data_IF_021198500767
#
_entry.id   IF_021198500767
#
_cell.length_a   1.000
_cell.length_b   1.000
_cell.length_c   1.000
_cell.angle_alpha   90.00
_cell.angle_beta   90.00
_cell.angle_gamma   90.00
#
_symmetry.space_group_name_H-M   'P 1'
#
loop_
_entity.id
_entity.type
_entity.pdbx_description
1 polymer ?
#
# COMPACT_ATOMS: atom_id res chain seq x y z
N UNK A 1 70.75 -23.26 44.19
CA UNK A 1 71.86 -22.99 42.75
C UNK A 1 71.50 -23.80 41.67
N UNK A 2 71.14 -23.45 40.75
CA UNK A 2 71.12 -24.31 39.16
C UNK A 2 70.79 -23.01 38.46
N UNK A 3 71.91 -22.45 37.96
CA UNK A 3 72.45 -21.93 36.85
C UNK A 3 71.79 -22.88 35.19
N UNK A 4 70.86 -22.55 34.43
CA UNK A 4 70.95 -23.09 32.96
C UNK A 4 70.50 -22.61 32.09
N UNK A 5 70.63 -21.78 31.28
CA UNK A 5 70.22 -21.85 29.76
C UNK A 5 68.96 -21.53 29.32
N UNK A 6 68.65 -20.15 29.38
CA UNK A 6 68.23 -19.55 27.72
C UNK A 6 68.18 -20.17 26.54
N UNK A 7 66.82 -20.21 25.97
CA UNK A 7 66.53 -20.83 24.98
C UNK A 7 66.51 -20.18 23.76
N UNK A 8 67.30 -20.29 22.41
CA UNK A 8 67.52 -19.80 21.36
C UNK A 8 66.36 -18.48 20.45
N UNK A 9 67.13 -17.70 20.45
CA UNK A 9 65.96 -16.57 19.48
C UNK A 9 65.88 -16.95 18.05
N UNK A 10 64.62 -17.33 17.55
CA UNK A 10 64.64 -18.11 16.25
C UNK A 10 64.86 -16.71 15.06
N UNK A 11 65.60 -17.03 13.83
CA UNK A 11 66.07 -16.34 12.99
C UNK A 11 64.66 -15.72 11.84
N UNK A 12 65.16 -14.27 11.55
CA UNK A 12 64.20 -13.42 11.01
C UNK A 12 64.33 -14.42 9.42
N UNK A 13 63.70 -14.67 8.71
CA UNK A 13 63.78 -15.49 7.35
C UNK A 13 62.93 -16.92 7.34
N UNK A 14 61.49 -16.80 7.37
CA UNK A 14 60.69 -17.92 6.99
C UNK A 14 59.57 -17.02 5.92
N UNK A 15 59.66 -16.90 5.01
CA UNK A 15 58.83 -16.74 3.69
C UNK A 15 57.73 -17.03 4.02
N UNK A 16 56.64 -16.66 4.70
CA UNK A 16 55.01 -16.94 4.14
C UNK A 16 54.92 -16.23 3.05
N UNK A 17 54.80 -16.78 2.15
CA UNK A 17 53.56 -16.35 1.07
C UNK A 17 52.58 -16.51 1.06
N UNK A 18 52.18 -15.84 1.22
CA UNK A 18 50.74 -14.75 1.61
C UNK A 18 50.02 -15.25 0.13
N UNK A 19 50.05 -16.24 -0.19
CA UNK A 19 48.71 -16.77 -0.96
C UNK A 19 47.80 -15.53 -1.05
N UNK A 20 47.97 -14.89 -1.82
CA UNK A 20 46.55 -14.23 -2.42
C UNK A 20 45.63 -14.59 -2.27
N UNK A 21 44.25 -14.63 -1.60
CA UNK A 21 43.20 -15.47 -1.57
C UNK A 21 42.01 -14.71 -2.39
N UNK A 22 42.36 -15.43 -3.73
CA UNK A 22 41.42 -14.77 -4.88
C UNK A 22 39.91 -14.81 -4.52
N UNK A 23 39.74 -13.18 -4.34
CA UNK A 23 38.72 -12.47 -4.10
C UNK A 23 37.48 -12.59 -5.00
N UNK A 24 37.06 -13.69 -5.24
CA UNK A 24 35.68 -13.95 -6.51
C UNK A 24 35.05 -12.76 -6.93
N UNK A 25 35.02 -12.26 -7.43
CA UNK A 25 34.07 -11.41 -7.88
C UNK A 25 32.78 -12.01 -7.50
N UNK A 26 32.19 -11.08 -6.32
CA UNK A 26 30.48 -11.35 -5.74
C UNK A 26 30.21 -10.32 -6.79
N UNK A 27 29.83 -11.16 -7.88
CA UNK A 27 28.08 -10.99 -8.67
C UNK A 27 27.03 -10.99 -8.16
N UNK A 28 26.29 -10.67 -7.38
CA UNK A 28 25.15 -10.04 -7.09
C UNK A 28 24.42 -9.08 -7.17
N UNK A 29 23.60 -8.41 -8.40
CA UNK A 29 22.46 -8.78 -8.35
C UNK A 29 21.36 -9.16 -8.98
N UNK A 30 21.51 -10.39 -9.52
CA UNK A 30 20.43 -11.02 -10.57
C UNK A 30 19.31 -11.47 -9.90
N UNK A 31 18.93 -11.44 -8.75
CA UNK A 31 17.87 -11.78 -7.89
C UNK A 31 16.64 -10.29 -7.65
N UNK A 32 16.29 -9.45 -8.50
CA UNK A 32 15.67 -8.16 -8.52
C UNK A 32 14.60 -8.57 -9.50
N UNK A 33 15.51 -8.87 -10.63
CA UNK A 33 14.75 -8.91 -12.54
C UNK A 33 13.93 -10.59 -12.34
N UNK A 34 14.04 -11.01 -11.30
CA UNK A 34 13.21 -12.54 -11.73
C UNK A 34 12.14 -12.75 -10.92
N UNK A 35 11.51 -11.80 -9.88
CA UNK A 35 10.74 -11.49 -8.94
C UNK A 35 9.08 -11.03 -10.10
N UNK A 36 9.52 -10.19 -10.82
CA UNK A 36 8.72 -9.73 -11.49
C UNK A 36 7.84 -10.24 -12.77
N UNK A 37 8.56 -11.52 -12.92
CA UNK A 37 7.98 -12.12 -14.57
C UNK A 37 7.32 -13.57 -13.56
N UNK A 38 7.49 -13.96 -12.39
CA UNK A 38 6.68 -15.25 -11.83
C UNK A 38 5.30 -14.38 -11.30
N UNK A 39 5.16 -13.07 -11.05
CA UNK A 39 3.75 -12.52 -10.65
C UNK A 39 3.13 -12.90 -11.88
N UNK A 40 3.03 -12.29 -13.09
CA UNK A 40 2.20 -12.31 -13.98
C UNK A 40 2.16 -13.76 -14.37
N UNK A 41 2.29 -14.76 -14.18
CA UNK A 41 1.76 -16.22 -14.65
C UNK A 41 0.70 -16.85 -13.21
N UNK A 42 0.71 -16.22 -12.38
CA UNK A 42 -0.66 -17.03 -11.80
C UNK A 42 -1.50 -16.31 -11.61
N UNK A 43 -1.99 -16.06 -12.93
CA UNK A 43 -3.91 -15.76 -12.72
C UNK A 43 -4.69 -16.92 -12.08
N UNK A 44 -4.78 -16.22 -10.65
CA UNK A 44 -5.43 -17.41 -10.22
C UNK A 44 -7.28 -17.75 -10.60
N UNK A 45 -7.81 -18.34 -9.88
CA UNK A 45 -9.11 -18.20 -10.22
C UNK A 45 -10.16 -17.08 -9.48
N UNK A 46 -9.12 -17.26 -8.64
CA UNK A 46 -9.70 -15.63 -7.51
C UNK A 46 -9.78 -14.55 -8.68
N UNK A 47 -8.67 -14.08 -9.03
CA UNK A 47 -8.67 -13.02 -9.62
C UNK A 47 -9.35 -12.98 -10.85
N UNK A 48 -9.74 -13.79 -11.75
CA UNK A 48 -10.67 -13.65 -12.71
C UNK A 48 -12.20 -13.74 -11.84
N UNK A 49 -12.41 -14.28 -10.45
CA UNK A 49 -13.62 -13.81 -10.36
C UNK A 49 -13.40 -12.36 -9.75
N UNK A 50 -12.67 -11.20 -8.86
CA UNK A 50 -12.58 -10.42 -8.57
C UNK A 50 -12.92 -9.60 -9.87
N UNK A 51 -12.48 -9.77 -11.13
CA UNK A 51 -12.41 -9.18 -12.49
C UNK A 51 -13.56 -9.20 -13.13
N UNK A 52 -14.66 -10.45 -12.45
CA UNK A 52 -16.27 -10.59 -12.75
C UNK A 52 -16.87 -9.51 -12.07
N UNK A 53 -16.36 -9.44 -10.37
CA UNK A 53 -17.09 -8.47 -9.50
C UNK A 53 -16.77 -7.31 -10.01
N UNK A 54 -15.46 -6.54 -10.76
CA UNK A 54 -15.19 -5.43 -10.79
C UNK A 54 -15.81 -5.33 -11.94
N UNK A 55 -16.18 -5.95 -12.95
CA UNK A 55 -17.06 -6.11 -14.04
C UNK A 55 -18.79 -5.37 -13.75
N UNK A 56 -19.54 -6.41 -12.81
CA UNK A 56 -20.26 -5.78 -12.03
C UNK A 56 -20.56 -4.49 -11.18
N UNK A 57 -19.63 -4.27 -11.15
CA UNK A 57 -19.16 -2.91 -9.99
C UNK A 57 -19.44 -2.10 -11.00
N UNK A 58 -18.65 -2.47 -12.59
CA UNK A 58 -17.97 -1.21 -13.08
C UNK A 58 -19.59 -1.01 -13.66
N UNK A 59 -20.79 -1.87 -14.00
CA UNK A 59 -22.21 -2.34 -14.70
C UNK A 59 -22.89 -1.18 -13.65
N UNK A 60 -22.96 -1.55 -12.57
CA UNK A 60 -24.05 -0.94 -11.32
C UNK A 60 -23.79 0.51 -11.57
N UNK A 61 -22.29 0.87 -11.57
CA UNK A 61 -22.06 2.25 -11.21
C UNK A 61 -22.45 2.91 -12.86
N UNK A 62 -21.72 2.46 -13.65
CA UNK A 62 -21.72 3.12 -15.19
C UNK A 62 -23.06 3.36 -16.26
N UNK A 63 -23.42 2.28 -15.79
CA UNK A 63 -24.78 2.07 -16.51
C UNK A 63 -25.99 3.30 -16.27
N UNK A 64 -26.90 3.80 -17.29
CA UNK A 64 -27.35 4.79 -17.08
C UNK A 64 -26.71 6.25 -16.07
N UNK A 65 -26.05 6.47 -16.34
CA UNK A 65 -25.28 7.77 -15.55
C UNK A 65 -26.25 8.94 -16.46
N UNK A 66 -26.35 9.14 -17.43
CA UNK A 66 -27.37 10.37 -18.10
C UNK A 66 -28.89 9.68 -17.99
N UNK A 67 -28.97 9.28 -17.31
CA UNK A 67 -30.94 8.68 -17.75
C UNK A 67 -31.44 9.45 -16.71
N UNK A 68 -31.02 10.23 -15.94
CA UNK A 68 -31.66 10.77 -14.73
C UNK A 68 -31.12 12.45 -14.54
N UNK A 69 -31.63 13.13 -14.43
CA UNK A 69 -31.68 14.71 -14.21
C UNK A 69 -31.04 14.71 -12.92
N UNK A 70 -30.10 15.87 -12.96
CA UNK A 70 -29.36 16.24 -11.71
C UNK A 70 -30.11 16.65 -10.71
N UNK A 71 -30.34 16.02 -9.73
CA UNK A 71 -30.88 17.00 -8.55
C UNK A 71 -30.45 17.98 -8.22
N UNK A 72 -31.01 19.25 -7.34
CA UNK A 72 -30.75 20.40 -7.19
C UNK A 72 -29.85 20.56 -6.26
N UNK A 73 -29.14 19.61 -5.57
CA UNK A 73 -27.85 19.59 -4.43
C UNK A 73 -26.61 19.42 -5.69
N UNK A 74 -26.86 17.98 -6.58
CA UNK A 74 -25.69 17.80 -7.65
C UNK A 74 -25.58 18.79 -8.32
N UNK A 75 -26.11 19.75 -8.60
CA UNK A 75 -26.47 20.89 -9.90
C UNK A 75 -25.61 21.93 -9.56
N UNK A 76 -25.89 22.19 -8.18
CA UNK A 76 -24.93 23.13 -7.26
C UNK A 76 -23.60 23.22 -7.46
N UNK A 77 -23.19 21.60 -7.63
CA UNK A 77 -21.82 20.96 -7.41
C UNK A 77 -21.42 21.57 -8.86
N UNK A 78 -22.01 20.92 -9.92
CA UNK A 78 -21.50 20.61 -11.39
C UNK A 78 -21.53 22.20 -11.87
N UNK A 79 -22.22 23.30 -11.38
CA UNK A 79 -22.59 24.28 -12.05
C UNK A 79 -21.16 25.22 -11.59
N UNK A 80 -20.43 24.97 -10.14
CA UNK A 80 -19.40 25.55 -9.70
C UNK A 80 -18.00 25.36 -10.60
N UNK A 81 -18.26 24.09 -11.11
CA UNK A 81 -17.04 23.16 -11.77
C UNK A 81 -16.97 24.03 -13.59
N UNK A 82 -18.25 24.11 -14.10
CA UNK A 82 -18.35 24.93 -15.16
C UNK A 82 -18.28 26.00 -15.28
N UNK A 83 -18.89 26.72 -14.37
CA UNK A 83 -18.14 28.44 -14.09
C UNK A 83 -16.79 28.69 -13.90
N UNK A 84 -15.97 27.80 -13.23
CA UNK A 84 -14.30 28.06 -12.78
C UNK A 84 -13.91 27.31 -14.73
N UNK A 85 -14.33 26.14 -15.24
CA UNK A 85 -13.59 25.96 -16.71
C UNK A 85 -14.20 27.06 -18.09
N UNK A 86 -15.10 27.32 -17.06
CA UNK A 86 -15.52 28.63 -18.90
C UNK A 86 -15.36 30.25 -18.38
N UNK A 87 -14.37 30.03 -17.33
CA UNK A 87 -13.50 31.76 -16.72
C UNK A 87 -14.81 32.51 -16.34
N UNK A 88 -15.95 32.12 -16.13
CA UNK A 88 -17.03 33.09 -15.36
C UNK A 88 -16.75 32.78 -13.80
N UNK A 89 -17.08 34.37 -13.37
CA UNK A 89 -16.94 34.36 -11.79
C UNK A 89 -17.70 33.29 -11.05
N UNK A 90 -17.31 32.76 -10.39
CA UNK A 90 -18.24 31.81 -9.58
C UNK A 90 -19.09 32.08 -8.74
N UNK A 91 -20.07 32.47 -8.68
CA UNK A 91 -21.48 32.95 -7.97
C UNK A 91 -21.94 31.60 -7.00
N UNK A 92 -20.97 30.28 -7.16
CA UNK A 92 -21.74 29.59 -6.34
C UNK A 92 -20.88 28.94 -5.32
N UNK A 93 -21.19 28.45 -4.23
CA UNK A 93 -19.66 27.90 -3.10
C UNK A 93 -19.46 26.48 -3.07
N UNK A 94 -17.92 26.40 -3.47
CA UNK A 94 -17.71 24.84 -3.68
C UNK A 94 -17.86 24.49 -2.65
N UNK A 95 -18.62 23.44 -2.92
CA UNK A 95 -19.23 22.05 -1.47
C UNK A 95 -17.65 21.24 -1.09
N UNK A 96 -17.28 20.49 -2.37
CA UNK A 96 -16.20 19.52 -1.66
C UNK A 96 -15.21 19.98 -3.05
N UNK A 97 -14.00 20.38 -2.03
CA UNK A 97 -12.61 20.73 -2.72
C UNK A 97 -11.93 19.76 -3.68
N UNK A 98 -12.10 18.41 -3.47
CA UNK A 98 -11.32 17.42 -3.57
C UNK A 98 -12.57 16.88 -5.13
N UNK A 99 -13.86 17.03 -4.75
CA UNK A 99 -14.48 16.86 -6.30
C UNK A 99 -14.30 17.60 -7.25
N UNK A 100 -14.38 18.97 -6.56
CA UNK A 100 -14.16 20.38 -7.52
C UNK A 100 -12.74 20.33 -8.55
N UNK A 101 -11.83 19.85 -7.70
CA UNK A 101 -10.62 19.52 -8.36
C UNK A 101 -10.64 18.53 -9.64
N UNK A 102 -11.32 17.44 -9.36
CA UNK A 102 -11.07 16.06 -9.95
C UNK A 102 -11.98 16.50 -11.26
N UNK A 103 -13.48 16.91 -11.00
CA UNK A 103 -14.15 17.48 -12.04
C UNK A 103 -13.76 18.72 -13.21
N UNK A 104 -13.00 19.81 -12.15
CA UNK A 104 -12.60 20.16 -13.25
C UNK A 104 -11.11 19.89 -14.37
N UNK A 105 -10.37 18.82 -13.86
CA UNK A 105 -9.56 17.99 -14.87
C UNK A 105 -10.11 17.55 -15.69
N UNK A 106 -11.42 16.94 -15.40
CA UNK A 106 -12.37 16.11 -16.40
C UNK A 106 -13.27 16.75 -17.60
N UNK A 107 -13.26 17.84 -16.61
CA UNK A 107 -13.90 18.70 -17.95
C UNK A 107 -13.10 19.95 -18.66
N UNK A 108 -11.74 19.97 -18.12
CA UNK A 108 -10.78 20.38 -18.95
C UNK A 108 -10.05 19.68 -20.00
N UNK A 109 -10.29 18.39 -19.93
CA UNK A 109 -10.03 17.69 -20.95
C UNK A 109 -11.51 17.47 -22.27
N UNK A 110 -12.21 18.30 -22.23
CA UNK A 110 -13.68 18.74 -22.66
C UNK A 110 -14.81 17.75 -22.83
N UNK A 111 -14.67 17.34 -21.69
CA UNK A 111 -16.21 16.20 -20.96
C UNK A 111 -16.63 17.06 -20.54
N UNK A 112 -17.91 17.99 -21.00
CA UNK A 112 -19.22 18.65 -20.52
C UNK A 112 -20.86 17.95 -20.29
N UNK A 113 -21.30 18.22 -19.48
CA UNK A 113 -22.24 18.00 -19.01
C UNK A 113 -22.70 16.89 -17.91
N UNK A 114 -24.04 16.32 -17.70
CA UNK A 114 -24.30 15.47 -16.55
C UNK A 114 -23.45 14.24 -16.22
N UNK A 115 -23.26 13.92 -17.25
CA UNK A 115 -22.15 12.55 -17.14
C UNK A 115 -20.78 12.71 -16.85
N UNK A 116 -20.19 13.42 -16.55
CA UNK A 116 -18.92 14.19 -16.91
C UNK A 116 -19.21 14.38 -15.20
N UNK A 117 -20.23 14.98 -14.60
CA UNK A 117 -20.31 15.75 -13.20
C UNK A 117 -20.48 14.27 -12.49
N UNK A 118 -20.59 13.52 -12.83
CA UNK A 118 -21.23 11.88 -12.11
C UNK A 118 -19.93 11.06 -12.69
N UNK A 119 -19.38 11.27 -13.56
CA UNK A 119 -18.21 10.16 -14.00
C UNK A 119 -17.24 9.98 -12.95
N UNK A 120 -16.74 11.33 -12.03
CA UNK A 120 -15.61 11.42 -11.12
C UNK A 120 -16.08 10.82 -10.10
N UNK A 121 -17.83 10.93 -9.22
CA UNK A 121 -17.80 9.49 -7.91
C UNK A 121 -17.98 8.29 -8.54
N UNK A 122 -18.77 8.12 -9.80
CA UNK A 122 -18.43 6.64 -10.28
C UNK A 122 -17.13 5.95 -10.44
N UNK A 123 -16.17 6.60 -11.04
CA UNK A 123 -14.64 5.85 -10.92
C UNK A 123 -14.46 5.81 -9.40
N UNK A 124 -14.58 6.90 -8.21
CA UNK A 124 -13.99 6.63 -7.46
C UNK A 124 -14.95 5.57 -6.26
N UNK A 125 -16.34 5.06 -6.61
CA UNK A 125 -16.71 3.92 -6.09
C UNK A 125 -16.21 2.72 -6.75
N UNK A 126 -15.90 2.46 -7.90
CA UNK A 126 -15.38 1.81 -8.58
C UNK A 126 -13.98 1.00 -7.96
N UNK A 127 -13.26 2.39 -7.93
CA UNK A 127 -11.97 2.44 -7.16
C UNK A 127 -11.50 1.76 -5.83
N UNK A 128 -13.06 2.06 -5.40
CA UNK A 128 -13.28 1.77 -3.43
C UNK A 128 -13.51 0.30 -3.65
N UNK A 129 -14.41 -0.76 -4.61
CA UNK A 129 -14.59 -1.98 -4.46
C UNK A 129 -12.96 -2.42 -5.23
N UNK A 130 -12.67 -2.28 -5.99
CA UNK A 130 -11.47 -2.79 -6.77
C UNK A 130 -10.07 -2.51 -5.27
N UNK A 131 -10.09 -1.91 -4.71
CA UNK A 131 -9.19 -1.50 -2.89
C UNK A 131 -9.32 -2.85 -2.89
N UNK A 132 -10.02 -3.76 -2.55
CA UNK A 132 -10.02 -4.73 -1.66
C UNK A 132 -8.98 -6.07 -2.33
N UNK A 133 -8.76 -5.64 -3.56
CA UNK A 133 -7.60 -6.43 -4.51
C UNK A 133 -6.23 -6.33 -4.00
N UNK A 134 -5.87 -5.53 -3.14
CA UNK A 134 -4.75 -4.80 -2.80
C UNK A 134 -4.77 -5.77 -1.21
N UNK A 135 -6.06 -6.73 -0.97
CA UNK A 135 -5.49 -7.57 -0.12
C UNK A 135 -5.17 -9.15 -0.42
N UNK A 136 -5.12 -9.14 -1.81
CA UNK A 136 -4.67 -10.21 -2.51
C UNK A 136 -3.51 -10.36 -1.41
N UNK A 137 -2.80 -11.87 -1.16
CA UNK A 137 -1.89 -12.17 -0.53
C UNK A 137 -1.98 -12.05 1.11
N UNK A 138 -2.67 -11.69 1.60
CA UNK A 138 -2.40 -11.63 3.05
C UNK A 138 -4.07 -12.04 3.45
N UNK A 139 -4.76 -12.20 3.35
CA UNK A 139 -6.32 -12.15 3.76
C UNK A 139 -6.67 -13.41 2.63
N UNK A 140 -7.18 -15.22 3.47
CA UNK A 140 -8.15 -15.99 2.48
C UNK A 140 -8.64 -15.16 1.19
N UNK A 141 -8.50 -16.00 -0.07
CA UNK A 141 -9.43 -15.98 -0.78
C UNK A 141 -10.87 -15.10 -0.47
N UNK A 142 -11.59 -16.16 -0.03
CA UNK A 142 -13.11 -16.32 0.44
C UNK A 142 -13.44 -14.92 0.74
N UNK A 143 -12.46 -14.10 1.93
CA UNK A 143 -12.88 -13.12 2.43
C UNK A 143 -12.97 -11.70 1.86
N UNK A 144 -11.91 -11.65 1.05
CA UNK A 144 -11.87 -10.56 0.34
C UNK A 144 -12.28 -10.48 -0.78
N UNK A 145 -13.06 -11.44 -1.68
CA UNK A 145 -13.85 -11.89 -2.81
C UNK A 145 -15.32 -11.74 -2.17
N UNK A 146 -15.53 -12.04 -0.90
CA UNK A 146 -16.91 -11.74 -0.43
C UNK A 146 -17.40 -10.83 0.03
N UNK A 147 -16.09 -9.63 0.70
CA UNK A 147 -16.34 -8.43 1.12
C UNK A 147 -16.43 -7.66 -0.09
N UNK A 148 -15.89 -8.01 -1.56
CA UNK A 148 -15.62 -6.91 -2.51
C UNK A 148 -17.26 -7.15 -3.55
N UNK A 149 -17.45 -8.69 -3.53
CA UNK A 149 -19.13 -8.77 -4.14
C UNK A 149 -20.21 -8.24 -3.16
N UNK A 150 -20.12 -8.29 -1.90
CA UNK A 150 -20.81 -7.06 -0.87
C UNK A 150 -20.95 -5.67 -0.93
N UNK A 151 -19.53 -4.95 -1.29
CA UNK A 151 -19.33 -3.84 -1.71
C UNK A 151 -19.93 -3.51 -3.25
N UNK A 152 -19.89 -4.50 -4.27
CA UNK A 152 -19.95 -4.08 -5.50
C UNK A 152 -21.70 -3.97 -5.80
N UNK A 153 -22.48 -5.06 -5.09
CA UNK A 153 -23.71 -4.92 -4.88
C UNK A 153 -24.44 -4.00 -4.00
N UNK A 154 -23.74 -3.85 -2.88
CA UNK A 154 -24.31 -2.43 -2.31
C UNK A 154 -25.13 -1.56 -2.67
N UNK A 155 -26.36 -1.52 -2.31
CA UNK A 155 -26.88 -0.12 -2.86
C UNK A 155 -26.94 1.00 -2.35
N UNK A 156 -26.25 1.10 -1.11
CA UNK A 156 -26.02 2.49 -0.81
C UNK A 156 -24.68 2.88 -1.17
N UNK A 157 -24.06 2.09 -1.12
CA UNK A 157 -22.14 2.25 -2.00
C UNK A 157 -22.74 2.81 -3.84
N UNK A 158 -23.84 2.18 -4.30
CA UNK A 158 -23.79 2.58 -6.01
C UNK A 158 -24.86 4.13 -5.80
N UNK A 159 -25.93 3.86 -4.88
CA UNK A 159 -26.30 5.27 -5.12
C UNK A 159 -25.83 6.44 -5.14
N UNK A 160 -24.69 6.58 -3.57
CA UNK A 160 -23.31 7.54 -3.08
C UNK A 160 -22.42 7.27 -4.53
N UNK A 161 -21.88 6.16 -5.21
CA UNK A 161 -20.71 6.38 -6.34
C UNK A 161 -21.58 6.86 -7.63
N UNK A 162 -23.06 6.98 -7.39
CA UNK A 162 -23.52 7.70 -8.84
C UNK A 162 -23.92 9.13 -8.68
N UNK A 163 -23.91 9.78 -7.49
CA UNK A 163 -24.04 10.79 -7.01
C UNK A 163 -23.15 11.97 -7.52
N UNK A 164 -23.48 12.88 -7.83
CA UNK A 164 -22.52 14.38 -8.02
C UNK A 164 -22.09 14.80 -7.05
N UNK A 165 -21.24 14.62 -6.18
CA UNK A 165 -20.39 15.08 -4.76
C UNK A 165 -19.49 14.46 -4.41
N UNK A 166 -18.67 14.75 -3.30
CA UNK A 166 -17.70 14.74 -2.75
C UNK A 166 -17.60 13.43 -1.65
N UNK A 167 -19.17 12.49 -1.51
CA UNK A 167 -19.18 11.74 -0.30
C UNK A 167 -18.39 10.50 -1.30
N UNK A 168 -18.42 9.93 -2.20
CA UNK A 168 -17.86 8.95 -2.82
C UNK A 168 -16.58 8.50 -2.57
N UNK A 169 -15.37 10.09 -2.87
CA UNK A 169 -14.36 10.54 -2.72
C UNK A 169 -14.09 10.00 -1.40
N UNK A 170 -14.77 10.57 -0.33
CA UNK A 170 -14.72 10.61 1.03
C UNK A 170 -14.68 9.01 1.84
N UNK A 171 -15.62 8.38 1.08
CA UNK A 171 -15.41 6.99 1.45
C UNK A 171 -14.18 6.18 0.92
N UNK A 172 -13.84 6.42 -0.43
CA UNK A 172 -12.75 5.87 -1.38
C UNK A 172 -11.49 6.34 -0.25
N UNK A 173 -11.48 7.47 0.18
CA UNK A 173 -10.59 7.89 1.07
C UNK A 173 -10.03 7.37 2.61
N UNK A 174 -11.83 7.14 3.35
CA UNK A 174 -11.46 6.38 4.29
C UNK A 174 -11.32 4.40 4.27
N UNK A 175 -11.91 3.91 2.71
CA UNK A 175 -10.99 2.75 2.28
C UNK A 175 -9.47 2.57 2.62
N UNK A 176 -9.09 3.71 1.89
CA UNK A 176 -7.78 3.52 1.39
C UNK A 176 -7.06 3.78 3.08
N UNK A 177 -7.60 4.65 3.68
CA UNK A 177 -7.25 4.48 4.92
C UNK A 177 -6.62 3.45 5.96
N UNK A 178 -8.22 2.78 5.88
CA UNK A 178 -8.42 1.40 6.52
C UNK A 178 -7.74 0.41 5.86
N UNK A 179 -7.20 0.56 4.61
CA UNK A 179 -6.27 -0.60 3.55
C UNK A 179 -4.84 -0.32 4.05
N UNK A 180 -4.24 1.07 4.04
CA UNK A 180 -3.39 1.61 5.03
C UNK A 180 -2.96 1.18 6.43
N UNK A 181 -4.13 1.12 7.30
CA UNK A 181 -3.61 0.48 8.63
C UNK A 181 -3.19 -0.72 8.99
N UNK A 182 -3.77 -1.72 8.18
CA UNK A 182 -4.05 -2.71 7.73
C UNK A 182 -2.23 -3.29 7.13
N UNK A 183 -1.99 -2.36 6.44
CA UNK A 183 -0.58 -2.95 6.02
C UNK A 183 0.95 -1.97 7.03
N UNK A 184 0.81 -1.30 7.45
CA UNK A 184 1.26 -0.61 8.37
C UNK A 184 1.82 -1.83 9.86
N UNK A 185 0.38 -2.34 10.45
CA UNK A 185 1.16 -3.16 11.24
C UNK A 185 2.29 -3.95 11.76
N UNK A 186 2.56 -4.47 10.25
CA UNK A 186 3.52 -5.36 10.38
C UNK A 186 4.50 -5.03 10.38
N UNK A 187 4.70 -3.53 10.87
CA UNK A 187 6.41 -2.97 10.57
C UNK A 187 6.93 -2.83 12.04
N UNK A 188 5.72 -2.50 12.90
CA UNK A 188 6.09 -2.33 14.07
C UNK A 188 6.83 -2.93 15.26
N UNK A 189 6.46 -4.71 15.11
CA UNK A 189 6.37 -5.90 15.60
C UNK A 189 7.76 -5.91 15.08
N UNK A 190 8.98 -5.24 14.17
CA UNK A 190 10.28 -5.99 14.20
C UNK A 190 10.93 -5.48 14.62
N UNK A 191 11.30 -3.88 15.42
CA UNK A 191 11.88 -2.87 15.77
C UNK A 191 12.21 -3.49 17.49
N UNK A 192 11.03 -3.50 17.99
CA UNK A 192 11.15 -3.81 19.32
C UNK A 192 12.05 -5.82 20.23
N UNK A 193 11.69 -6.63 18.49
CA UNK A 193 12.45 -7.58 19.61
C UNK A 193 13.64 -7.65 18.76
N UNK A 194 14.47 -6.80 18.38
CA UNK A 194 15.95 -6.87 18.27
C UNK A 194 16.96 -5.73 19.35
N UNK A 195 16.39 -5.35 20.42
CA UNK A 195 16.97 -4.67 22.26
C UNK A 195 17.08 -5.80 23.15
N UNK A 196 16.59 -7.34 22.50
CA UNK A 196 17.29 -8.44 23.62
C UNK A 196 18.48 -8.01 23.43
N UNK A 197 18.65 -7.59 25.18
CA UNK A 197 19.91 -7.32 25.15
C UNK A 197 21.07 -8.74 25.83
N UNK A 198 21.77 -8.64 25.09
CA UNK A 198 22.62 -9.71 25.52
C UNK A 198 23.19 -9.13 26.95
N UNK A 199 23.07 -9.70 27.46
CA UNK A 199 23.31 -10.08 29.37
C UNK A 199 24.36 -11.26 29.29
N UNK A 200 25.23 -11.19 28.71
CA UNK A 200 26.20 -12.10 28.82
C UNK A 200 27.48 -11.31 29.57
N UNK A 201 28.23 -11.90 30.26
CA UNK A 201 29.26 -11.67 31.87
C UNK A 201 29.09 -9.97 32.02
N UNK A 202 28.53 -10.36 33.06
CA UNK A 202 29.15 -9.39 34.16
C UNK A 202 29.47 -10.01 35.44
N UNK A 203 30.54 -10.41 35.91
CA UNK A 203 30.91 -10.59 37.06
C UNK A 203 30.50 -11.84 37.79
N UNK A 204 30.90 -13.36 37.65
CA UNK A 204 31.51 -14.14 38.40
C UNK A 204 32.40 -13.79 39.45
N UNK A 205 32.07 -12.81 40.10
CA UNK A 205 33.74 -12.49 40.90
C UNK A 205 33.35 -13.67 42.19
N UNK A 206 34.31 -14.38 42.67
CA UNK A 206 34.72 -15.33 43.37
C UNK A 206 34.17 -14.97 45.28
N UNK A 207 33.50 -15.27 45.88
CA UNK A 207 33.70 -15.30 47.20
C UNK A 207 33.42 -16.48 47.69
N UNK A 208 34.93 -16.68 48.11
CA UNK A 208 35.61 -17.90 48.69
C UNK A 208 35.46 -17.22 50.22
N UNK A 209 34.92 -17.61 50.98
CA UNK A 209 35.01 -18.05 52.34
C UNK A 209 33.95 -19.24 52.55
N UNK A 210 34.93 -19.88 53.22
CA UNK A 210 35.11 -20.20 54.75
C UNK A 210 33.83 -21.32 55.68
N UNK A 211 33.92 -22.51 55.93
CA UNK A 211 35.07 -23.13 56.66
C UNK A 211 34.73 -22.99 57.88
N UNK A 212 33.61 -23.16 58.70
CA UNK A 212 34.86 -23.54 60.25
C UNK A 212 32.99 -23.94 60.68
N UNK A 213 33.30 -25.22 61.86
CA UNK A 213 32.16 -25.14 62.51
C UNK A 213 31.02 -25.70 62.30
#
# INVERSE_FOLDING_TARGET
>A
MASELTPPIPAPGATEDVIVNDVAPVTRPARATQRWRGRLRSLTVADGVMALIGGLALWFRFGDLARLPLSPAEAVAALASRQFTSTAPLDVPVISPAYFTFTNLLMGLGMDGDAAARLVPAVFGLLTVLLLWTWRGRVRPVVWLTAALFMAVSPLLVAVSRAAGGDAIALFALMLLACGSVFSGSVVSRSVGQYSVSSRSVGRWAVVSGLIH
#
